data_IF_187738067334
#
_entry.id   IF_187738067334
#
_cell.length_a   1.000
_cell.length_b   1.000
_cell.length_c   1.000
_cell.angle_alpha   90.00
_cell.angle_beta   90.00
_cell.angle_gamma   90.00
#
_symmetry.space_group_name_H-M   'P 1'
#
loop_
_entity.id
_entity.type
_entity.pdbx_description
1 polymer ?
#
# COMPACT_ATOMS: atom_id res chain seq x y z
N UNK A 1 -1.54 6.30 21.66
CA UNK A 1 -0.53 5.32 21.29
C UNK A 1 -0.88 4.23 21.50
N UNK A 2 -0.81 3.11 20.82
CA UNK A 2 -0.99 1.55 21.14
C UNK A 2 0.06 1.09 20.86
N UNK A 3 0.60 0.36 22.09
CA UNK A 3 1.90 -0.27 21.91
C UNK A 3 1.54 -2.05 22.05
N UNK A 4 2.27 -2.58 20.83
CA UNK A 4 1.80 -4.15 20.98
C UNK A 4 3.30 -4.82 21.08
N UNK A 5 3.29 -5.83 21.92
CA UNK A 5 4.26 -6.47 22.19
C UNK A 5 3.73 -8.19 22.35
N UNK A 6 4.79 -9.01 21.55
CA UNK A 6 5.02 -10.37 21.23
C UNK A 6 5.83 -11.26 20.56
N UNK A 7 6.48 -10.27 19.54
CA UNK A 7 7.74 -10.93 18.63
C UNK A 7 8.70 -10.86 19.63
N UNK A 8 9.55 -12.04 19.29
CA UNK A 8 10.71 -12.25 20.38
C UNK A 8 11.59 -11.69 19.59
N UNK A 9 11.66 -11.19 18.49
CA UNK A 9 12.57 -10.94 17.42
C UNK A 9 12.20 -9.38 16.78
N UNK A 10 13.12 -8.84 16.23
CA UNK A 10 12.89 -7.93 14.93
C UNK A 10 11.71 -7.88 14.11
N UNK A 11 11.14 -6.47 14.03
CA UNK A 11 10.00 -6.62 13.47
C UNK A 11 9.88 -6.32 12.06
N UNK A 12 9.70 -6.98 11.00
CA UNK A 12 11.57 -5.90 9.95
C UNK A 12 10.08 -5.73 8.82
N UNK A 13 8.25 -5.66 8.64
CA UNK A 13 7.50 -5.66 8.03
C UNK A 13 6.51 -5.28 8.75
N UNK A 14 5.50 -4.41 8.65
CA UNK A 14 4.00 -3.93 9.32
C UNK A 14 3.32 -3.72 8.05
N UNK A 15 1.91 -3.97 8.21
CA UNK A 15 0.81 -3.35 7.36
C UNK A 15 -0.73 -3.44 7.90
N UNK A 16 -1.62 -2.23 7.61
CA UNK A 16 -2.23 -2.18 7.49
C UNK A 16 -3.54 -3.15 6.95
N UNK A 17 -4.52 -3.72 7.42
CA UNK A 17 -5.58 -4.25 6.67
C UNK A 17 -6.18 -2.84 6.22
N UNK A 18 -6.48 -3.61 4.78
CA UNK A 18 -7.97 -2.36 3.93
C UNK A 18 -8.95 -2.09 4.49
N UNK A 19 -9.19 -2.32 5.13
CA UNK A 19 -10.25 -1.98 6.33
C UNK A 19 -10.14 -1.12 7.80
N UNK A 20 -8.60 -0.78 7.74
CA UNK A 20 -7.69 -0.33 8.96
C UNK A 20 -7.73 -0.51 9.98
N UNK A 21 -8.39 -1.94 10.56
CA UNK A 21 -8.98 -2.66 11.71
C UNK A 21 -7.54 -3.51 12.81
N UNK A 22 -7.02 -3.70 11.71
CA UNK A 22 -5.98 -4.45 12.12
C UNK A 22 -4.31 -4.05 11.23
N UNK A 23 -3.23 -4.29 12.08
CA UNK A 23 -2.17 -4.54 11.22
C UNK A 23 -1.54 -5.74 11.81
N UNK A 24 -0.81 -6.11 10.55
CA UNK A 24 0.10 -7.46 10.63
C UNK A 24 1.64 -7.01 10.72
N UNK A 25 2.28 -7.71 11.16
CA UNK A 25 3.71 -7.75 11.32
C UNK A 25 4.57 -8.66 10.73
N UNK A 26 5.26 -8.95 9.97
CA UNK A 26 6.56 -9.96 9.86
C UNK A 26 7.53 -9.79 10.56
N UNK A 27 8.30 -11.13 11.11
CA UNK A 27 9.59 -10.53 12.43
C UNK A 27 10.40 -11.79 12.30
N UNK A 28 11.35 -11.63 12.05
CA UNK A 28 12.68 -12.55 12.05
C UNK A 28 12.27 -13.65 13.25
N UNK A 29 11.13 -13.89 13.81
CA UNK A 29 11.02 -14.74 14.80
C UNK A 29 10.41 -15.76 14.15
N UNK A 30 10.24 -15.56 12.47
CA UNK A 30 9.67 -16.80 11.78
C UNK A 30 8.38 -16.76 11.72
N UNK A 31 7.67 -15.65 12.62
CA UNK A 31 5.79 -15.63 12.46
C UNK A 31 5.52 -14.01 12.23
N UNK A 32 3.94 -14.16 11.69
CA UNK A 32 3.20 -13.45 11.05
C UNK A 32 2.28 -12.96 12.37
N UNK A 33 2.43 -11.97 13.45
CA UNK A 33 1.76 -10.78 14.47
C UNK A 33 0.42 -10.51 13.81
N UNK A 34 -0.76 -10.97 14.22
CA UNK A 34 -2.17 -10.16 13.87
C UNK A 34 -2.50 -9.04 15.22
N UNK A 35 -2.56 -7.92 14.74
CA UNK A 35 -3.22 -6.83 15.90
C UNK A 35 -4.38 -6.27 15.91
N UNK A 36 -4.72 -5.92 16.77
CA UNK A 36 -5.72 -4.37 16.39
C UNK A 36 -5.65 -3.59 16.47
N UNK A 37 -5.99 -2.30 15.76
CA UNK A 37 -5.42 -1.25 15.18
C UNK A 37 -6.01 -0.04 16.52
N UNK A 38 -7.23 -0.44 16.88
CA UNK A 38 -8.03 0.36 17.96
C UNK A 38 -7.57 -0.44 19.44
N UNK A 39 -7.12 -1.37 19.79
CA UNK A 39 -7.09 -1.38 21.23
C UNK A 39 -5.79 -2.06 20.96
N UNK A 40 -5.04 -2.50 22.73
CA UNK A 40 -3.96 -3.40 22.89
C UNK A 40 -4.23 -4.77 22.90
N UNK A 41 -4.55 -5.43 21.65
CA UNK A 41 -5.07 -6.58 21.42
C UNK A 41 -4.92 -7.76 20.73
N UNK A 42 -3.88 -8.57 20.83
CA UNK A 42 -3.71 -9.78 19.37
C UNK A 42 -5.05 -10.15 19.10
N UNK A 43 -4.76 -10.63 17.33
CA UNK A 43 -5.86 -11.20 17.06
C UNK A 43 -5.19 -12.34 16.48
N UNK A 44 -6.12 -13.70 17.37
CA UNK A 44 -5.61 -14.95 16.92
C UNK A 44 -4.25 -15.21 17.56
N UNK A 45 -3.78 -16.65 17.06
CA UNK A 45 -2.47 -16.76 17.37
C UNK A 45 -1.57 -16.05 16.08
N UNK A 46 -0.76 -15.97 16.13
CA UNK A 46 0.94 -16.02 15.51
C UNK A 46 0.83 -16.73 14.35
N UNK A 47 0.72 -16.47 13.00
CA UNK A 47 0.87 -17.26 12.06
C UNK A 47 2.28 -17.60 12.05
N UNK A 48 2.59 -19.40 11.94
CA UNK A 48 3.23 -19.85 11.57
C UNK A 48 3.61 -20.69 10.80
N UNK A 49 4.76 -21.17 10.01
CA UNK A 49 5.26 -22.30 8.98
C UNK A 49 6.19 -22.08 8.16
N UNK A 50 6.70 -20.29 8.09
CA UNK A 50 7.75 -19.88 7.61
C UNK A 50 9.07 -20.44 8.63
N UNK A 51 10.24 -21.19 8.05
CA UNK A 51 11.76 -21.63 8.75
C UNK A 51 12.72 -20.20 9.08
N UNK A 52 12.48 -19.38 8.11
CA UNK A 52 13.61 -18.03 8.19
C UNK A 52 12.72 -16.70 8.21
N UNK A 53 13.79 -16.06 8.92
CA UNK A 53 13.34 -14.44 9.04
C UNK A 53 12.23 -14.20 7.34
N UNK A 54 11.12 -13.12 8.21
CA UNK A 54 10.42 -12.97 7.35
C UNK A 54 10.57 -11.54 6.90
N UNK A 55 10.79 -10.76 5.67
CA UNK A 55 11.44 -9.31 5.46
C UNK A 55 10.14 -8.75 4.91
N UNK A 56 8.93 -9.35 4.56
CA UNK A 56 7.92 -8.41 4.04
C UNK A 56 6.65 -8.87 3.96
N UNK A 57 5.85 -8.39 4.29
CA UNK A 57 4.22 -8.63 4.50
C UNK A 57 3.40 -7.76 3.63
N UNK A 58 2.27 -8.25 3.07
CA UNK A 58 1.45 -7.74 2.41
C UNK A 58 0.18 -8.13 2.70
N UNK A 59 -1.25 -7.21 2.97
CA UNK A 59 -2.66 -7.42 2.75
C UNK A 59 -2.98 -7.30 1.28
N UNK A 60 -3.76 -8.57 0.62
CA UNK A 60 -4.58 -8.31 -0.31
C UNK A 60 -5.60 -6.76 -0.20
N UNK A 61 -5.72 -6.04 -1.16
CA UNK A 61 -6.58 -5.82 -1.53
C UNK A 61 -7.76 -5.31 -1.18
N UNK A 62 -8.21 -7.04 -0.90
CA UNK A 62 -9.61 -7.39 -0.79
C UNK A 62 -9.28 -7.90 0.48
N UNK A 63 -8.97 -7.80 1.61
CA UNK A 63 -8.36 -8.12 2.99
C UNK A 63 -8.52 -9.27 3.40
N UNK A 64 -8.75 -10.29 2.58
CA UNK A 64 -9.04 -11.77 2.77
C UNK A 64 -7.56 -12.73 2.72
N UNK A 65 -6.80 -11.98 2.38
CA UNK A 65 -5.21 -13.09 2.24
C UNK A 65 -3.99 -12.23 2.49
N UNK A 66 -3.32 -12.63 3.45
CA UNK A 66 -1.86 -12.21 3.47
C UNK A 66 -1.19 -12.99 2.77
N UNK A 67 0.14 -11.94 2.19
CA UNK A 67 1.37 -12.57 1.70
C UNK A 67 2.45 -12.34 2.43
N UNK A 68 3.38 -13.42 2.35
CA UNK A 68 4.21 -13.02 3.32
C UNK A 68 5.86 -13.88 2.79
N UNK A 69 6.64 -13.01 2.12
CA UNK A 69 7.84 -13.06 1.84
C UNK A 69 9.27 -13.42 2.78
N UNK A 70 9.96 -14.54 2.86
CA UNK A 70 10.75 -14.97 4.18
C UNK A 70 12.10 -15.23 2.83
N UNK A 71 13.28 -15.44 3.79
CA UNK A 71 14.51 -15.88 3.57
C UNK A 71 14.41 -17.39 3.47
N UNK A 72 13.45 -18.03 4.48
CA UNK A 72 12.89 -19.32 3.74
C UNK A 72 13.05 -19.98 2.13
N UNK A 73 13.20 -18.68 1.31
CA UNK A 73 12.96 -18.62 -0.03
C UNK A 73 11.52 -19.38 -0.16
N UNK A 74 10.49 -19.06 0.61
CA UNK A 74 9.11 -19.04 0.17
C UNK A 74 8.00 -18.08 0.12
N UNK A 75 7.41 -17.64 -0.69
CA UNK A 75 6.01 -16.97 -0.16
C UNK A 75 5.13 -17.99 -0.27
N UNK A 76 4.82 -17.41 1.27
CA UNK A 76 3.06 -18.09 1.47
C UNK A 76 2.05 -17.26 1.80
N UNK A 77 0.63 -17.48 1.59
CA UNK A 77 -0.84 -17.26 1.25
C UNK A 77 -1.13 -17.64 2.72
N UNK A 78 -1.91 -16.63 3.34
CA UNK A 78 -2.65 -16.95 4.27
C UNK A 78 -3.75 -16.51 4.43
N UNK A 79 -4.75 -16.93 4.61
CA UNK A 79 -6.40 -16.63 4.84
C UNK A 79 -6.26 -15.84 6.11
N UNK A 80 -6.74 -14.91 6.16
CA UNK A 80 -7.17 -13.66 6.94
C UNK A 80 -8.17 -14.23 8.31
N UNK A 81 -9.05 -15.49 7.69
CA UNK A 81 -10.11 -15.44 8.57
C UNK A 81 -10.16 -16.58 9.82
N UNK A 82 -9.54 -17.78 9.00
CA UNK A 82 -8.68 -18.91 9.29
C UNK A 82 -7.69 -19.01 9.81
N UNK A 83 -7.07 -17.91 9.90
CA UNK A 83 -5.35 -18.08 10.27
C UNK A 83 -4.66 -18.97 9.64
N UNK A 84 -4.89 -19.69 8.47
CA UNK A 84 -4.17 -21.01 8.25
C UNK A 84 -3.42 -20.24 6.48
N UNK A 85 -2.68 -21.64 6.72
CA UNK A 85 -2.00 -21.40 5.32
C UNK A 85 -2.89 -21.61 3.95
N UNK A 86 -2.65 -21.30 3.17
CA UNK A 86 -3.34 -21.25 1.25
C UNK A 86 -2.81 -22.01 0.67
N UNK A 87 -2.91 -23.32 1.01
CA UNK A 87 -2.42 -24.46 -0.45
C UNK A 87 -0.36 -24.36 0.01
N UNK A 88 -0.06 -24.82 -1.06
CA UNK A 88 1.58 -25.34 -0.90
C UNK A 88 2.13 -23.62 -0.92
N UNK A 89 2.87 -23.75 -0.46
CA UNK A 89 4.07 -22.38 -0.93
C UNK A 89 4.75 -22.00 -2.07
N UNK A 90 4.64 -21.05 -2.40
CA UNK A 90 5.52 -21.05 -3.52
C UNK A 90 6.70 -20.93 -3.20
N UNK A 91 7.78 -21.80 -3.50
CA UNK A 91 9.31 -21.80 -3.88
C UNK A 91 9.94 -21.35 -4.33
N UNK A 92 10.79 -20.37 -4.22
CA UNK A 92 11.68 -19.85 -5.13
C UNK A 92 13.41 -20.53 -4.88
N UNK A 93 14.12 -20.10 -5.29
CA UNK A 93 15.22 -20.91 -5.69
C UNK A 93 16.52 -19.78 -4.56
N UNK A 94 15.83 -18.55 -3.96
CA UNK A 94 16.67 -17.83 -2.99
C UNK A 94 15.52 -16.88 -1.92
N UNK A 95 16.28 -16.38 -1.52
CA UNK A 95 15.31 -15.43 -0.39
C UNK A 95 14.14 -14.35 -0.98
N UNK A 96 13.16 -13.91 -0.93
CA UNK A 96 12.26 -13.14 -1.21
C UNK A 96 12.53 -11.43 0.27
N UNK A 97 12.57 -10.63 -0.53
CA UNK A 97 12.92 -9.36 0.40
C UNK A 97 11.37 -8.49 0.43
N UNK A 98 10.90 -8.24 -0.57
CA UNK A 98 9.74 -7.38 -0.78
C UNK A 98 8.59 -8.66 -1.71
N UNK A 99 7.25 -8.17 -1.04
CA UNK A 99 6.43 -8.45 -1.82
C UNK A 99 5.05 -7.53 -2.05
N UNK A 100 4.70 -7.53 -2.56
CA UNK A 100 3.18 -6.55 -3.25
C UNK A 100 2.36 -7.45 -3.78
N UNK A 101 0.92 -6.93 -3.00
CA UNK A 101 -0.49 -6.97 -4.64
C UNK A 101 -0.43 -6.57 -5.34
N UNK A 102 -0.96 -7.01 -6.24
CA UNK A 102 -1.48 -6.05 -7.65
C UNK A 102 -2.88 -5.69 -6.92
N UNK A 103 -3.73 -4.50 -7.51
CA UNK A 103 -4.54 -3.68 -6.98
C UNK A 103 -6.05 -4.93 -7.09
N UNK A 104 -5.77 -5.18 -8.25
CA UNK A 104 -6.53 -6.33 -8.66
C UNK A 104 -7.14 -7.77 -7.76
N UNK A 105 -6.21 -8.13 -6.39
CA UNK A 105 -5.34 -8.94 -5.76
C UNK A 105 -5.15 -10.59 -6.54
N UNK A 106 -5.13 -10.34 -7.86
CA UNK A 106 -4.95 -11.68 -8.82
C UNK A 106 -3.20 -11.84 -8.86
N UNK A 107 -3.03 -11.07 -9.12
CA UNK A 107 -0.76 -10.87 -8.87
C UNK A 107 -0.48 -10.50 -7.92
N UNK A 108 0.87 -11.08 -7.62
CA UNK A 108 1.77 -10.90 -6.67
C UNK A 108 3.14 -10.48 -7.72
N UNK A 109 3.56 -9.24 -6.78
CA UNK A 109 5.39 -9.08 -7.44
C UNK A 109 5.78 -9.51 -6.27
N UNK A 110 7.30 -10.04 -6.39
CA UNK A 110 8.20 -10.75 -5.54
C UNK A 110 9.43 -9.96 -6.30
N UNK A 111 10.85 -9.52 -5.11
CA UNK A 111 11.93 -9.85 -5.26
C UNK A 111 12.66 -10.64 -5.18
N UNK A 112 13.53 -10.86 -6.21
CA UNK A 112 14.36 -12.31 -6.10
C UNK A 112 15.86 -11.50 -6.71
N UNK A 113 16.83 -12.44 -5.84
CA UNK A 113 17.79 -12.43 -6.10
C UNK A 113 18.92 -13.81 -6.01
N UNK A 114 19.81 -13.94 -6.81
CA UNK A 114 20.22 -15.11 -7.44
C UNK A 114 21.50 -15.02 -7.00
N UNK A 115 22.32 -15.86 -5.89
CA UNK A 115 23.56 -15.93 -5.49
C UNK A 115 24.53 -16.66 -6.19
N UNK A 116 25.40 -15.81 -6.96
CA UNK A 116 26.43 -16.21 -8.15
C UNK A 116 26.94 -14.68 -8.46
N UNK A 117 27.98 -14.46 -9.58
CA UNK A 117 28.52 -13.97 -9.92
C UNK A 117 28.36 -13.71 -11.45
N UNK A 118 27.53 -12.30 -12.38
CA UNK A 118 27.30 -11.52 -11.44
C UNK A 118 25.48 -12.18 -10.77
N UNK A 119 25.84 -11.18 -10.01
CA UNK A 119 24.36 -11.24 -8.93
C UNK A 119 22.97 -10.91 -9.75
N UNK A 120 22.36 -12.23 -10.46
CA UNK A 120 21.06 -11.41 -10.79
C UNK A 120 19.87 -10.98 -9.63
N UNK A 121 19.75 -9.27 -9.74
CA UNK A 121 18.50 -9.55 -8.49
C UNK A 121 17.32 -8.82 -9.97
N UNK A 122 16.34 -9.67 -9.38
CA UNK A 122 14.62 -9.33 -10.26
C UNK A 122 13.82 -9.00 -9.83
N UNK A 123 12.65 -8.96 -10.71
CA UNK A 123 11.56 -8.93 -10.13
C UNK A 123 10.50 -9.79 -10.70
N UNK A 124 9.34 -10.85 -9.84
CA UNK A 124 8.80 -11.60 -10.73
C UNK A 124 7.43 -11.63 -9.99
N UNK A 125 6.17 -11.25 -11.39
CA UNK A 125 5.02 -11.77 -10.94
C UNK A 125 4.22 -13.06 -11.33
N UNK A 126 3.72 -13.54 -9.78
CA UNK A 126 3.39 -14.82 -9.62
C UNK A 126 1.01 -14.49 -9.71
N UNK A 127 0.86 -15.74 -10.62
CA UNK A 127 -0.62 -15.69 -9.96
C UNK A 127 -0.74 -16.31 -8.83
N UNK A 128 -1.67 -15.55 -8.01
CA UNK A 128 -2.58 -15.55 -6.67
C UNK A 128 -3.26 -17.00 -7.03
N UNK A 129 -3.72 -17.21 -7.26
CA UNK A 129 -4.35 -18.49 -8.09
C UNK A 129 -3.97 -19.88 -7.99
N UNK A 130 -3.26 -19.85 -9.58
CA UNK A 130 -2.36 -20.99 -9.65
C UNK A 130 -0.78 -21.15 -9.23
N UNK A 131 -0.08 -19.91 -8.35
CA UNK A 131 0.81 -19.87 -7.38
C UNK A 131 2.10 -20.19 -8.22
N UNK A 132 1.87 -19.87 -9.53
CA UNK A 132 2.95 -20.03 -10.57
C UNK A 132 3.16 -18.62 -11.30
N UNK A 133 4.19 -18.96 -11.89
CA UNK A 133 5.07 -17.67 -12.43
C UNK A 133 4.08 -17.07 -13.64
N UNK A 134 3.47 -15.61 -13.48
CA UNK A 134 2.32 -15.27 -14.19
C UNK A 134 3.39 -14.49 -15.61
N UNK A 135 4.59 -14.37 -15.44
CA UNK A 135 5.68 -13.54 -16.87
C UNK A 135 6.87 -13.72 -16.15
N UNK A 136 7.89 -13.48 -17.21
CA UNK A 136 9.13 -13.80 -17.21
C UNK A 136 9.99 -12.48 -16.54
N UNK A 137 10.83 -13.01 -15.52
CA UNK A 137 11.25 -11.92 -14.55
C UNK A 137 11.82 -10.73 -15.05
N UNK A 138 11.64 -8.75 -14.62
CA UNK A 138 12.04 -7.99 -15.06
C UNK A 138 13.03 -7.78 -14.66
N UNK A 139 14.10 -7.87 -15.37
CA UNK A 139 15.42 -7.73 -15.41
C UNK A 139 16.18 -5.98 -15.52
N UNK A 140 17.14 -6.03 -14.80
CA UNK A 140 17.94 -4.32 -14.77
C UNK A 140 18.14 -3.83 -13.71
N UNK A 141 18.06 -4.31 -12.72
CA UNK A 141 18.45 -3.79 -10.96
C UNK A 141 19.97 -4.68 -11.14
N UNK A 142 20.63 -3.89 -10.96
CA UNK A 142 22.49 -4.86 -10.40
C UNK A 142 22.44 -5.14 -9.03
N UNK A 143 21.63 -5.12 -7.93
CA UNK A 143 21.74 -5.40 -6.43
C UNK A 143 20.30 -5.30 -5.81
N UNK A 144 20.25 -5.54 -4.78
CA UNK A 144 19.13 -6.48 -3.80
C UNK A 144 17.64 -5.33 -4.38
N UNK A 145 16.91 -5.79 -4.66
CA UNK A 145 15.38 -5.05 -4.44
C UNK A 145 14.98 -5.44 -3.67
N UNK A 146 14.47 -4.17 -2.56
CA UNK A 146 14.47 -3.87 -1.06
C UNK A 146 13.04 -3.63 -1.01
N UNK A 147 12.14 -3.24 -2.35
CA UNK A 147 10.85 -2.40 -1.98
C UNK A 147 10.44 -2.70 -3.20
N UNK A 148 8.91 -3.33 -3.32
CA UNK A 148 7.77 -3.03 -4.30
C UNK A 148 6.91 -2.51 -4.12
N UNK A 149 5.64 -2.10 -5.52
CA UNK A 149 4.65 -1.68 -4.92
C UNK A 149 3.89 -1.29 -6.79
N UNK A 150 2.77 -1.62 -6.70
CA UNK A 150 2.22 -1.79 -8.00
C UNK A 150 1.39 -0.05 -7.96
N UNK A 151 1.22 -0.01 -9.14
CA UNK A 151 0.34 1.11 -9.40
C UNK A 151 -0.75 0.93 -8.99
N UNK A 152 -1.73 1.98 -8.82
CA UNK A 152 -3.17 2.41 -8.63
C UNK A 152 -4.02 1.31 -9.18
N UNK A 153 -3.47 1.69 -10.76
CA UNK A 153 -4.12 1.05 -12.39
C UNK A 153 -3.76 -0.31 -12.23
N UNK A 154 -2.76 -0.64 -11.55
CA UNK A 154 -2.24 -2.12 -11.72
C UNK A 154 -1.22 -2.64 -12.90
N UNK A 155 -1.30 -1.31 -14.11
CA UNK A 155 -0.20 -1.40 -14.95
C UNK A 155 0.91 -0.77 -14.92
N UNK A 156 1.29 -0.40 -13.66
CA UNK A 156 3.13 -0.37 -13.66
C UNK A 156 3.36 -1.14 -12.54
N UNK A 157 4.77 -1.30 -12.19
CA UNK A 157 5.39 -2.00 -11.31
C UNK A 157 6.42 -1.26 -10.44
N UNK A 158 6.96 -0.21 -9.19
CA UNK A 158 7.90 0.56 -9.26
C UNK A 158 8.82 -0.61 -8.29
N UNK A 159 9.83 -0.49 -8.80
CA UNK A 159 11.17 -1.45 -7.54
C UNK A 159 12.30 -0.27 -7.23
N UNK A 160 12.44 -0.10 -5.76
CA UNK A 160 14.02 0.28 -5.14
C UNK A 160 15.06 -0.69 -4.76
N UNK A 161 16.00 -0.22 -5.59
CA UNK A 161 17.01 -0.98 -5.22
C UNK A 161 18.31 -0.80 -4.25
N UNK A 162 18.95 -1.71 -3.83
CA UNK A 162 20.34 -1.56 -3.40
C UNK A 162 21.79 -1.18 -4.08
N UNK A 163 21.24 -0.71 -5.64
CA UNK A 163 21.89 -0.23 -6.55
C UNK A 163 21.91 1.11 -6.66
N UNK A 164 21.22 2.07 -5.86
CA UNK A 164 21.13 3.11 -5.32
C UNK A 164 19.52 3.71 -6.67
N UNK A 165 19.29 2.97 -7.16
CA UNK A 165 18.74 3.06 -8.50
C UNK A 165 16.89 2.77 -8.08
N UNK A 166 15.55 3.67 -8.56
CA UNK A 166 14.71 3.23 -8.56
C UNK A 166 14.00 3.24 -9.97
N UNK A 167 13.32 1.92 -10.31
CA UNK A 167 12.68 1.45 -11.87
C UNK A 167 11.54 1.60 -12.03
N UNK A 168 10.32 1.93 -13.36
CA UNK A 168 9.33 1.67 -13.49
C UNK A 168 9.10 0.58 -14.67
N UNK A 169 8.54 -0.22 -14.24
CA UNK A 169 8.06 -1.47 -14.79
C UNK A 169 6.99 -1.29 -15.79
N UNK A 170 6.75 -2.06 -16.64
CA UNK A 170 5.59 -1.87 -17.72
C UNK A 170 5.21 -3.46 -17.50
N UNK A 171 3.74 -3.88 -16.83
CA UNK A 171 3.57 -5.29 -16.40
C UNK A 171 3.49 -5.92 -17.48
N UNK A 172 2.44 -5.73 -18.87
CA UNK A 172 1.83 -6.11 -20.04
C UNK A 172 3.15 -6.20 -20.96
N UNK A 173 3.76 -5.41 -20.98
CA UNK A 173 5.26 -5.70 -21.97
C UNK A 173 6.74 -6.12 -21.05
N UNK A 174 6.49 -6.39 -20.01
CA UNK A 174 7.69 -7.11 -19.20
C UNK A 174 8.74 -6.64 -19.07
N UNK A 175 8.80 -4.97 -19.15
CA UNK A 175 9.81 -4.21 -19.90
C UNK A 175 10.17 -2.88 -18.63
N UNK A 176 11.02 -2.43 -18.39
CA UNK A 176 11.61 -1.14 -17.87
C UNK A 176 10.47 -0.28 -18.94
N UNK A 177 9.69 1.05 -18.38
CA UNK A 177 8.82 1.76 -18.68
C UNK A 177 9.21 3.26 -18.70
N UNK A 178 10.14 3.31 -17.30
CA UNK A 178 10.81 4.79 -17.18
C UNK A 178 11.95 4.13 -16.20
N UNK A 179 12.96 5.20 -16.10
CA UNK A 179 14.34 5.07 -15.07
C UNK A 179 15.45 4.33 -15.93
N UNK A 180 16.88 3.52 -15.63
CA UNK A 180 16.66 4.18 -14.05
C UNK A 180 16.80 5.62 -13.34
N UNK A 181 16.24 5.73 -12.55
CA UNK A 181 16.16 7.49 -11.57
C UNK A 181 16.75 7.30 -10.59
N UNK A 182 18.18 8.13 -11.15
CA UNK A 182 19.52 8.72 -10.26
C UNK A 182 19.48 9.73 -9.65
N UNK A 183 19.76 9.70 -8.38
CA UNK A 183 20.36 10.56 -7.41
C UNK A 183 20.61 10.31 -6.37
N UNK A 184 19.90 9.14 -5.83
CA UNK A 184 20.57 8.71 -4.23
C UNK A 184 22.31 8.12 -4.32
N UNK A 185 22.49 8.50 -3.16
CA UNK A 185 24.02 7.96 -3.27
C UNK A 185 24.04 7.11 -2.70
N UNK A 186 23.07 6.54 -1.75
CA UNK A 186 22.87 4.89 -1.05
C UNK A 186 22.09 4.39 -1.13
N UNK A 187 21.77 3.39 -1.13
CA UNK A 187 20.83 2.06 -1.17
C UNK A 187 19.21 2.39 -0.94
N UNK A 188 18.35 1.98 -2.06
CA UNK A 188 16.85 2.83 -1.97
C UNK A 188 16.53 1.65 -1.50
N UNK A 189 16.27 1.57 -0.02
CA UNK A 189 15.59 1.00 1.39
C UNK A 189 13.86 1.18 0.59
N UNK A 190 13.63 1.51 0.52
CA UNK A 190 12.03 1.65 0.33
C UNK A 190 11.48 2.90 -0.72
N UNK A 191 10.29 2.11 -1.30
CA UNK A 191 9.65 3.06 -1.68
C UNK A 191 8.09 3.28 -1.87
N UNK A 192 7.47 4.47 -2.17
CA UNK A 192 6.15 4.95 -1.73
C UNK A 192 5.75 5.18 -3.30
N UNK A 193 4.41 4.88 -3.47
CA UNK A 193 3.72 5.58 -4.71
C UNK A 193 2.86 5.99 -4.04
N UNK A 194 2.54 7.32 -4.33
CA UNK A 194 0.94 8.63 -4.60
C UNK A 194 -0.44 8.08 -4.47
N UNK A 195 -1.58 7.91 -3.94
CA UNK A 195 -2.74 7.45 -3.88
C UNK A 195 -3.31 7.66 -5.73
N UNK A 196 -2.74 8.64 -6.42
CA UNK A 196 -3.11 9.37 -7.87
C UNK A 196 -1.61 8.56 -9.04
N UNK A 197 -0.84 7.94 -7.93
CA UNK A 197 -0.15 6.56 -9.27
C UNK A 197 0.91 7.89 -9.63
N UNK A 198 0.98 9.56 -9.46
CA UNK A 198 1.75 10.59 -10.41
C UNK A 198 3.19 10.47 -9.50
N UNK A 199 3.59 10.35 -8.69
CA UNK A 199 4.45 10.49 -7.64
C UNK A 199 5.02 9.24 -6.64
N UNK A 200 6.37 8.80 -7.45
CA UNK A 200 7.01 8.28 -6.29
C UNK A 200 7.56 8.99 -4.79
N UNK A 201 7.99 8.62 -3.53
CA UNK A 201 8.46 8.99 -2.89
C UNK A 201 9.67 7.50 -2.84
N UNK A 202 10.79 7.83 -2.03
CA UNK A 202 11.99 6.73 -1.77
C UNK A 202 12.67 7.42 -0.54
N UNK A 203 13.23 6.35 0.20
CA UNK A 203 13.98 6.60 2.00
C UNK A 203 15.20 5.76 1.53
N UNK A 204 16.16 6.17 1.49
CA UNK A 204 17.56 5.55 1.40
C UNK A 204 18.55 5.72 2.49
N UNK A 205 19.57 4.90 2.24
CA UNK A 205 20.91 4.70 2.91
C UNK A 205 21.80 6.28 2.86
N UNK A 206 21.37 6.87 1.97
CA UNK A 206 21.59 8.65 2.16
C UNK A 206 20.97 9.61 3.20
N UNK A 207 20.19 9.07 4.12
CA UNK A 207 19.33 9.35 5.09
C UNK A 207 18.37 10.86 4.09
N UNK A 208 18.47 10.60 2.89
CA UNK A 208 17.41 11.45 2.76
C UNK A 208 16.49 10.76 1.93
N UNK A 209 14.86 11.37 2.27
CA UNK A 209 13.89 11.08 0.87
C UNK A 209 14.05 12.13 0.25
N UNK A 210 13.08 11.32 -1.45
CA UNK A 210 13.27 11.90 -2.64
C UNK A 210 12.00 11.97 -3.05
N UNK A 211 11.58 12.91 -3.44
CA UNK A 211 10.21 13.14 -4.67
C UNK A 211 10.41 12.89 -5.81
N UNK A 212 9.69 11.85 -6.82
CA UNK A 212 10.02 11.65 -7.94
C UNK A 212 9.05 11.72 -8.64
N UNK A 213 8.86 12.60 -10.50
CA UNK A 213 7.72 12.27 -11.25
C UNK A 213 7.28 10.46 -11.73
N UNK A 214 6.74 9.77 -11.63
CA UNK A 214 6.44 8.46 -11.76
C UNK A 214 6.69 8.78 -13.10
N UNK A 215 6.01 9.44 -14.09
CA UNK A 215 6.21 9.36 -15.56
C UNK A 215 7.41 10.26 -16.33
N UNK A 216 7.99 10.84 -15.65
CA UNK A 216 9.10 11.14 -16.28
C UNK A 216 11.03 10.65 -15.56
N UNK A 217 10.38 10.45 -14.21
CA UNK A 217 11.82 9.92 -13.63
C UNK A 217 12.54 10.91 -13.20
N UNK A 218 12.20 12.49 -13.35
CA UNK A 218 12.89 13.44 -12.61
C UNK A 218 12.19 13.71 -11.38
N UNK A 219 13.49 14.25 -10.67
CA UNK A 219 13.63 14.69 -9.10
C UNK A 219 12.19 15.60 -8.41
N UNK A 220 11.71 15.58 -8.09
CA UNK A 220 10.69 16.58 -7.79
C UNK A 220 11.20 17.33 -6.28
N UNK A 221 11.58 18.45 -6.80
CA UNK A 221 11.75 19.75 -5.79
C UNK A 221 13.44 19.01 -4.86
N UNK A 222 13.45 19.46 -3.52
CA UNK A 222 14.83 19.14 -2.97
C UNK A 222 14.59 18.16 -2.05
N UNK A 223 15.51 17.31 -2.02
CA UNK A 223 15.92 15.74 -0.93
C UNK A 223 15.22 16.76 0.24
N UNK A 224 14.89 15.57 1.15
CA UNK A 224 13.88 16.03 2.25
C UNK A 224 15.20 15.34 3.14
N UNK A 225 15.53 16.50 4.18
CA UNK A 225 16.37 16.47 5.04
C UNK A 225 16.04 16.59 6.62
N UNK A 226 16.72 15.68 7.57
CA UNK A 226 16.27 15.68 8.58
C UNK A 226 16.32 14.04 9.20
N UNK A 227 16.35 13.00 8.88
CA UNK A 227 17.09 11.57 9.13
C UNK A 227 18.51 11.90 9.43
N UNK A 228 19.30 11.90 10.64
CA UNK A 228 20.57 11.56 10.90
C UNK A 228 21.06 10.23 10.45
N UNK A 229 20.13 8.94 9.96
CA UNK A 229 20.99 8.08 10.17
C UNK A 229 19.73 7.09 8.81
N UNK A 230 20.66 6.29 8.14
CA UNK A 230 19.68 5.45 7.38
C UNK A 230 17.97 5.26 7.23
N UNK A 231 17.52 5.42 6.26
CA UNK A 231 15.54 5.45 6.09
C UNK A 231 15.74 3.70 5.70
N UNK A 232 14.87 3.03 6.30
CA UNK A 232 14.36 2.21 6.05
C UNK A 232 12.86 1.71 5.52
N UNK A 233 12.31 2.57 5.59
CA UNK A 233 10.44 2.77 5.35
C UNK A 233 9.81 4.11 5.20
N UNK A 234 9.23 3.99 3.61
CA UNK A 234 8.30 5.14 3.54
C UNK A 234 7.38 5.05 3.48
N UNK A 235 6.23 5.65 3.36
CA UNK A 235 4.91 5.67 3.54
C UNK A 235 3.96 6.74 2.98
N UNK A 236 2.79 6.82 1.56
CA UNK A 236 2.19 8.16 1.46
C UNK A 236 0.86 7.97 2.62
N UNK A 237 0.92 9.36 2.56
CA UNK A 237 -0.88 9.08 3.37
C UNK A 237 -1.41 9.13 2.14
N UNK A 238 -3.13 8.33 2.41
CA UNK A 238 -4.00 7.95 1.34
C UNK A 238 -4.60 9.57 1.06
N UNK A 239 -4.42 10.46 1.11
CA UNK A 239 -4.75 11.73 0.69
C UNK A 239 -3.30 12.24 -0.07
N UNK A 240 -2.32 11.96 -0.18
CA UNK A 240 -1.38 12.25 -1.46
C UNK A 240 -0.81 13.64 -0.60
N UNK A 241 -1.19 14.05 0.76
CA UNK A 241 -0.64 15.55 1.20
C UNK A 241 1.06 15.25 1.72
N UNK A 242 0.95 14.12 2.46
CA UNK A 242 1.69 13.78 3.45
C UNK A 242 2.80 12.36 3.19
N UNK A 243 3.81 12.34 3.52
CA UNK A 243 4.73 11.12 3.90
C UNK A 243 5.30 11.00 4.88
N UNK A 244 5.57 9.17 5.48
CA UNK A 244 5.77 8.83 6.95
C UNK A 244 7.03 8.26 6.42
N UNK A 245 8.00 8.59 7.23
CA UNK A 245 9.43 7.57 7.45
C UNK A 245 9.76 6.95 7.99
N UNK A 246 10.70 5.97 8.58
CA UNK A 246 11.17 5.37 9.61
C UNK A 246 12.69 5.12 9.64
N UNK A 247 13.28 4.99 10.20
CA UNK A 247 14.99 4.88 9.71
C UNK A 247 15.94 4.92 11.38
N UNK A 248 17.27 4.02 11.09
CA UNK A 248 17.94 4.15 12.07
C UNK A 248 18.29 5.00 12.90
N UNK A 249 17.73 6.19 12.83
CA UNK A 249 17.97 6.99 13.83
C UNK A 249 16.78 6.87 14.71
N UNK A 250 16.01 5.75 14.78
CA UNK A 250 14.99 5.56 16.33
C UNK A 250 13.94 6.26 15.82
N UNK A 251 13.54 7.15 14.66
CA UNK A 251 12.70 8.04 14.70
C UNK A 251 11.50 8.06 13.73
N UNK A 252 10.26 7.83 13.54
CA UNK A 252 9.44 8.08 12.72
C UNK A 252 9.16 9.35 12.25
N UNK A 253 9.43 9.79 10.90
CA UNK A 253 8.46 10.86 10.96
C UNK A 253 7.72 11.64 9.51
N UNK A 254 7.20 13.07 9.91
CA UNK A 254 5.92 12.88 9.11
C UNK A 254 6.56 14.06 8.31
N UNK A 255 5.81 14.39 7.09
CA UNK A 255 6.88 15.16 6.22
C UNK A 255 5.41 15.83 5.31
N UNK A 256 5.65 17.08 4.95
CA UNK A 256 4.35 17.31 4.16
C UNK A 256 4.83 17.80 2.41
N UNK A 257 4.09 17.08 1.86
CA UNK A 257 4.89 17.05 0.48
C UNK A 257 4.86 18.74 -0.33
N UNK A 258 4.02 19.15 -0.12
CA UNK A 258 3.87 20.34 -0.78
C UNK A 258 5.04 21.49 -0.30
N UNK A 259 5.69 21.56 1.65
CA UNK A 259 6.37 21.94 1.69
C UNK A 259 8.11 21.54 1.84
N UNK A 260 7.90 20.14 1.29
CA UNK A 260 8.90 19.58 1.56
C UNK A 260 9.80 19.64 2.97
N UNK A 261 8.96 19.99 3.98
CA UNK A 261 9.55 19.91 5.56
C UNK A 261 9.17 19.26 6.48
N UNK A 262 9.85 18.82 7.21
CA UNK A 262 9.17 17.86 8.39
C UNK A 262 8.24 18.65 8.98
N UNK A 263 7.03 17.99 9.25
CA UNK A 263 5.99 18.17 9.88
C UNK A 263 6.05 17.71 11.42
N UNK A 264 6.20 16.45 12.11
CA UNK A 264 6.16 16.25 13.30
C UNK A 264 6.99 14.90 13.22
N UNK A 265 8.30 14.58 14.64
CA UNK A 265 8.80 13.81 14.80
C UNK A 265 8.75 12.70 16.04
N UNK A 266 8.62 11.43 16.30
CA UNK A 266 8.58 10.89 16.95
C UNK A 266 9.57 9.74 17.57
N UNK A 267 10.23 9.81 19.05
CA UNK A 267 11.19 8.80 19.25
C UNK A 267 9.98 7.69 19.79
N UNK A 268 9.78 6.60 19.47
CA UNK A 268 9.25 6.04 20.48
C UNK A 268 9.63 4.71 20.68
N UNK A 269 10.14 4.34 19.35
CA UNK A 269 11.06 2.98 19.64
C UNK A 269 12.35 2.87 20.31
N UNK A 270 12.78 1.98 20.95
CA UNK A 270 14.33 2.15 21.76
C UNK A 270 15.23 1.55 20.86
N UNK A 271 14.72 1.33 19.40
CA UNK A 271 15.83 1.17 18.95
C UNK A 271 15.49 1.43 17.15
N UNK A 272 15.81 0.55 15.72
CA UNK A 272 15.74 1.11 14.10
C UNK A 272 14.34 0.67 14.25
N UNK A 273 14.15 1.71 13.50
CA UNK A 273 12.34 1.84 12.77
C UNK A 273 12.27 1.04 11.36
N UNK A 274 12.07 0.15 11.13
CA UNK A 274 12.30 -1.03 10.18
C UNK A 274 10.81 -0.65 8.91
N UNK A 275 9.91 -0.39 9.54
CA UNK A 275 8.65 -0.66 8.76
C UNK A 275 8.18 0.32 9.26
N UNK A 276 7.53 1.09 8.30
CA UNK A 276 6.05 2.40 8.75
C UNK A 276 5.23 2.08 7.81
N UNK A 277 3.57 2.02 8.14
CA UNK A 277 2.46 2.41 7.25
C UNK A 277 1.28 3.52 7.25
N UNK A 278 1.26 4.03 6.64
CA UNK A 278 -0.38 4.83 7.03
C UNK A 278 -1.50 3.78 7.39
N UNK A 279 -2.66 4.51 7.52
CA UNK A 279 -3.96 3.48 8.16
C UNK A 279 -4.77 3.96 6.94
N UNK A 280 -5.15 3.23 6.71
CA UNK A 280 -6.14 3.80 5.42
C UNK A 280 -7.18 4.77 4.84
N UNK A 281 -7.37 5.21 6.37
CA UNK A 281 -8.21 6.27 6.34
C UNK A 281 -7.16 7.80 6.87
N UNK A 282 -5.67 7.29 6.88
CA UNK A 282 -4.78 8.34 7.27
C UNK A 282 -4.63 9.24 8.66
N UNK A 283 -5.50 8.82 9.16
CA UNK A 283 -5.67 9.16 10.74
C UNK A 283 -4.47 8.23 11.79
N UNK A 284 -3.58 7.44 11.30
CA UNK A 284 -3.03 6.16 12.34
C UNK A 284 -1.26 5.87 11.52
N UNK A 285 -0.87 5.75 12.14
CA UNK A 285 1.11 5.36 11.79
C UNK A 285 1.17 4.09 12.45
N UNK A 286 1.37 3.30 11.80
CA UNK A 286 1.78 1.69 12.16
C UNK A 286 3.63 1.51 11.98
N UNK A 287 4.42 1.82 13.35
CA UNK A 287 5.82 1.22 12.84
C UNK A 287 5.99 0.10 13.60
N UNK A 288 7.22 -0.87 13.14
CA UNK A 288 7.82 -1.90 13.58
C UNK A 288 9.42 -1.46 13.71
N UNK A 289 9.94 -2.23 14.49
CA UNK A 289 10.67 -1.75 14.76
C UNK A 289 12.15 -3.31 15.41
N UNK A 290 13.75 -3.09 15.39
CA UNK A 290 14.13 -4.04 16.48
C UNK A 290 13.90 -4.17 17.79
N UNK A 291 13.23 -3.28 18.46
CA UNK A 291 13.16 -3.37 19.22
C UNK A 291 12.10 -4.42 20.05
N UNK A 292 11.60 -5.17 18.98
CA UNK A 292 10.13 -6.26 18.93
C UNK A 292 8.81 -5.76 18.90
N UNK A 293 8.84 -4.48 18.84
CA UNK A 293 7.36 -3.90 19.17
C UNK A 293 6.89 -3.36 17.65
N UNK A 294 5.76 -3.23 18.15
CA UNK A 294 4.77 -2.36 16.93
C UNK A 294 3.70 -0.99 17.88
N UNK A 295 4.00 -0.03 17.14
CA UNK A 295 3.63 0.69 17.77
C UNK A 295 2.28 1.65 16.66
N UNK A 296 1.26 2.10 17.14
CA UNK A 296 0.29 2.66 16.53
C UNK A 296 -0.24 3.89 17.33
N UNK A 297 0.52 4.88 16.13
CA UNK A 297 0.02 6.67 16.73
C UNK A 297 -1.07 6.13 16.05
N UNK A 298 -2.37 7.38 16.71
CA UNK A 298 -3.29 8.24 16.39
C UNK A 298 -2.67 9.79 15.80
N UNK A 299 -2.78 10.27 14.80
CA UNK A 299 -2.03 12.07 14.07
C UNK A 299 -3.51 12.43 14.04
N UNK A 300 -4.48 11.67 14.11
CA UNK A 300 -5.80 12.92 13.43
C UNK A 300 -6.04 14.13 14.36
N UNK A 301 -5.21 14.15 15.80
CA UNK A 301 -5.46 15.31 16.59
C UNK A 301 -4.23 16.44 16.25
N UNK A 302 -3.02 15.94 15.98
CA UNK A 302 -2.10 17.20 15.20
C UNK A 302 -2.59 17.77 13.83
N UNK A 303 -3.18 17.10 12.92
CA UNK A 303 -3.19 17.67 11.89
C UNK A 303 -5.16 18.05 11.29
N UNK A 304 -5.90 18.92 11.31
CA UNK A 304 -7.34 19.09 11.11
C UNK A 304 -7.36 19.18 9.51
N UNK A 305 -7.37 18.12 8.46
CA UNK A 305 -8.00 18.07 7.64
C UNK A 305 -8.99 17.07 8.07
N UNK A 306 -9.35 16.87 9.39
CA UNK A 306 -10.32 15.92 10.44
C UNK A 306 -11.01 17.00 10.38
N UNK A 307 -11.51 18.47 10.18
CA UNK A 307 -12.63 19.36 10.46
C UNK A 307 -13.02 19.40 9.65
N UNK A 308 -12.91 19.15 8.01
CA UNK A 308 -14.01 19.11 7.23
C UNK A 308 -14.47 17.38 6.96
N UNK A 309 -13.38 16.60 7.48
CA UNK A 309 -14.17 15.56 7.00
C UNK A 309 -14.47 14.57 7.87
N UNK A 310 -14.87 15.03 9.24
CA UNK A 310 -15.19 14.85 10.15
C UNK A 310 -16.71 14.85 10.47
N UNK A 311 -17.20 15.61 9.82
CA UNK A 311 -18.57 15.52 9.23
C UNK A 311 -18.24 14.23 9.01
N UNK A 312 -19.09 13.39 8.94
CA UNK A 312 -19.91 12.44 8.05
C UNK A 312 -20.23 13.18 6.52
N UNK A 313 -19.42 12.91 5.62
CA UNK A 313 -20.34 13.59 4.42
C UNK A 313 -21.48 13.02 4.34
N UNK A 314 -22.12 14.00 4.25
CA UNK A 314 -23.88 13.70 4.22
C UNK A 314 -23.66 13.83 2.61
N UNK A 315 -23.97 13.24 1.95
CA UNK A 315 -24.06 12.91 0.82
C UNK A 315 -25.42 14.00 0.51
N UNK A 316 -25.45 15.31 0.41
CA UNK A 316 -26.38 16.28 0.10
C UNK A 316 -26.62 16.19 -1.56
N UNK A 317 -28.23 16.29 -1.35
CA UNK A 317 -28.65 16.48 -2.96
C UNK A 317 -28.04 17.39 -4.06
N UNK A 318 -27.17 18.56 -3.32
CA UNK A 318 -27.22 19.61 -3.98
C UNK A 318 -24.93 19.34 -4.80
N UNK A 319 -24.52 18.03 -4.33
CA UNK A 319 -23.65 17.38 -4.89
C UNK A 319 -23.82 16.91 -6.44
N UNK A 320 -22.43 17.48 -6.68
CA UNK A 320 -22.43 16.73 -8.12
C UNK A 320 -22.03 14.88 -8.12
N UNK A 321 -22.48 14.07 -9.02
CA UNK A 321 -22.31 12.66 -9.59
C UNK A 321 -20.93 12.35 -9.23
N UNK A 322 -20.02 12.62 -10.11
CA UNK A 322 -18.71 12.56 -9.50
C UNK A 322 -18.28 12.80 -8.06
N UNK A 323 -18.70 13.91 -7.33
CA UNK A 323 -18.25 14.34 -6.27
C UNK A 323 -18.62 13.25 -5.01
N UNK A 324 -19.79 12.93 -5.61
CA UNK A 324 -20.50 11.86 -4.64
C UNK A 324 -19.59 10.42 -4.70
N UNK A 325 -19.36 10.20 -6.26
CA UNK A 325 -18.10 9.15 -6.53
C UNK A 325 -17.08 8.79 -5.62
N UNK A 326 -16.49 10.26 -5.83
CA UNK A 326 -15.34 10.51 -5.40
C UNK A 326 -15.09 10.13 -3.37
N UNK A 327 -16.39 10.69 -3.08
CA UNK A 327 -16.95 10.99 -1.58
C UNK A 327 -16.87 9.27 -1.14
N UNK A 328 -17.38 8.52 -2.30
CA UNK A 328 -18.07 6.82 -1.70
C UNK A 328 -16.73 6.23 -1.72
N UNK A 329 -16.09 6.64 -2.75
CA UNK A 329 -14.13 5.64 -3.01
C UNK A 329 -12.94 6.04 -1.97
N UNK A 330 -12.97 7.25 -1.12
CA UNK A 330 -12.79 8.04 -0.45
C UNK A 330 -13.06 6.63 0.86
N UNK A 331 -14.11 6.66 0.62
CA UNK A 331 -14.75 5.43 2.11
C UNK A 331 -14.56 4.05 1.85
N UNK A 332 -13.52 3.91 0.82
CA UNK A 332 -13.33 2.55 0.50
C UNK A 332 -13.95 1.74 -0.16
N UNK A 333 -15.29 2.38 -0.97
CA UNK A 333 -15.78 2.14 -1.68
C UNK A 333 -15.51 1.57 -3.22
N UNK A 334 -15.47 -0.20 -3.51
CA UNK A 334 -15.00 -0.33 -4.92
C UNK A 334 -15.62 -0.05 -5.61
N UNK A 335 -15.02 0.88 -7.03
CA UNK A 335 -16.00 1.04 -8.17
C UNK A 335 -16.15 -0.31 -9.12
N UNK A 336 -17.35 -0.78 -9.20
CA UNK A 336 -17.71 -1.70 -10.05
C UNK A 336 -18.29 -1.30 -11.47
N UNK A 337 -18.60 -0.29 -11.68
CA UNK A 337 -18.96 0.36 -12.90
C UNK A 337 -18.72 -0.52 -14.49
N UNK A 338 -17.42 -0.53 -14.62
CA UNK A 338 -16.94 -0.98 -15.00
C UNK A 338 -16.92 -3.12 -15.72
N UNK A 339 -17.51 -3.30 -14.69
CA UNK A 339 -17.81 -4.47 -14.52
C UNK A 339 -18.99 -4.85 -14.61
N UNK A 340 -20.11 -4.02 -15.01
CA UNK A 340 -21.41 -3.74 -14.77
C UNK A 340 -21.99 -4.41 -16.40
N UNK A 341 -22.56 -5.64 -15.96
CA UNK A 341 -22.93 -5.98 -17.77
C UNK A 341 -24.20 -4.92 -18.21
N UNK A 342 -23.78 -4.54 -19.53
CA UNK A 342 -24.50 -3.01 -19.71
C UNK A 342 -26.25 -3.68 -20.32
N UNK A 343 -26.26 -4.72 -20.14
CA UNK A 343 -27.71 -5.53 -20.59
C UNK A 343 -28.58 -5.73 -19.30
N UNK A 344 -27.90 -6.97 -18.30
CA UNK A 344 -29.03 -7.50 -17.36
C UNK A 344 -29.19 -6.48 -16.52
N UNK A 345 -27.20 -5.98 -15.44
CA UNK A 345 -27.03 -5.25 -14.22
C UNK A 345 -27.90 -3.66 -14.54
N UNK A 346 -27.64 -3.20 -15.78
CA UNK A 346 -28.25 -2.05 -15.95
C UNK A 346 -29.80 -1.89 -16.05
N UNK A 347 -30.04 -2.89 -16.58
CA UNK A 347 -31.58 -3.13 -16.41
C UNK A 347 -32.18 -3.08 -15.70
N UNK A 348 -31.66 -4.03 -14.62
CA UNK A 348 -32.38 -3.69 -13.06
C UNK A 348 -32.23 -2.73 -12.36
N UNK A 349 -31.40 -1.87 -12.55
CA UNK A 349 -31.05 -0.34 -12.11
C UNK A 349 -32.18 1.15 -13.16
N UNK A 350 -31.71 0.30 -14.17
CA UNK A 350 -33.23 1.21 -14.70
C UNK A 350 -34.49 1.03 -15.14
N UNK A 351 -35.07 -0.16 -14.24
CA UNK A 351 -36.43 0.19 -14.14
C UNK A 351 -36.82 1.35 -13.10
N UNK A 352 -36.51 2.02 -12.55
CA UNK A 352 -37.00 3.26 -12.29
C UNK A 352 -37.18 4.06 -13.33
N UNK A 353 -37.45 4.14 -14.77
CA UNK A 353 -38.42 5.56 -15.65
C UNK A 353 -37.34 6.61 -16.08
N UNK A 354 -36.04 6.25 -15.94
CA UNK A 354 -35.56 7.56 -17.14
C UNK A 354 -33.74 7.19 -17.15
N UNK A 355 -33.44 8.32 -18.21
CA UNK A 355 -31.79 7.95 -18.88
C UNK A 355 -31.00 8.86 -17.84
N UNK A 356 -30.14 8.42 -17.43
CA UNK A 356 -29.18 8.90 -16.33
C UNK A 356 -27.34 8.05 -16.10
N UNK A 357 -26.11 8.54 -15.40
CA UNK A 357 -25.63 8.16 -15.31
C UNK A 357 -25.71 7.27 -14.12
N UNK A 358 -24.92 5.83 -14.84
CA UNK A 358 -25.34 5.14 -13.56
C UNK A 358 -23.52 4.26 -13.10
N UNK A 359 -23.55 4.47 -11.31
CA UNK A 359 -22.39 3.61 -10.42
C UNK A 359 -22.81 2.62 -10.10
N UNK A 360 -22.18 1.54 -9.99
CA UNK A 360 -21.76 0.46 -9.19
C UNK A 360 -21.09 0.36 -8.40
N UNK A 361 -21.07 0.17 -6.96
CA UNK A 361 -20.37 0.02 -5.87
C UNK A 361 -20.34 -1.54 -5.36
N UNK A 362 -19.06 -1.46 -4.79
CA UNK A 362 -19.15 -2.66 -3.35
C UNK A 362 -18.74 -2.58 -2.12
N UNK A 363 -19.65 -2.13 -1.25
CA UNK A 363 -19.28 -1.68 -0.07
C UNK A 363 -18.24 -2.73 1.11
N UNK A 364 -17.07 -2.56 2.28
CA UNK A 364 -16.66 -3.41 2.43
C UNK A 364 -17.86 -4.91 3.10
N UNK A 365 -18.41 -4.80 3.66
CA UNK A 365 -19.69 -5.63 4.05
C UNK A 365 -19.77 -6.36 3.04
N UNK A 366 -19.49 -6.17 2.08
CA UNK A 366 -20.73 -6.93 0.80
C UNK A 366 -21.46 -6.54 -0.06
N UNK A 367 -21.91 -5.66 0.52
CA UNK A 367 -23.86 -4.52 0.12
C UNK A 367 -22.75 -4.22 -1.31
N UNK A 368 -23.94 -4.22 -2.10
CA UNK A 368 -23.87 -3.39 -3.64
C UNK A 368 -25.21 -2.27 -3.40
N UNK A 369 -24.04 -1.00 -3.92
CA UNK A 369 -24.74 0.39 -3.68
C UNK A 369 -24.66 0.64 -5.30
N UNK A 370 -25.46 1.08 -5.83
CA UNK A 370 -26.19 1.64 -7.08
C UNK A 370 -26.66 2.93 -6.87
N UNK A 371 -26.17 3.78 -7.21
CA UNK A 371 -26.49 5.35 -7.79
C UNK A 371 -26.57 5.66 -8.99
N UNK A 372 -27.60 6.19 -9.25
CA UNK A 372 -28.40 6.80 -10.15
C UNK A 372 -28.55 8.03 -10.45
N UNK A 373 -27.86 9.18 -10.97
CA UNK A 373 -28.11 10.12 -11.68
C UNK A 373 -28.61 10.44 -12.59
N UNK A 374 -30.15 11.25 -12.12
CA UNK A 374 -30.95 12.00 -12.92
C UNK A 374 -30.66 13.04 -13.98
N UNK A 375 -30.69 13.25 -15.48
CA UNK A 375 -30.22 13.95 -16.18
C UNK A 375 -32.16 14.53 -16.14
N UNK A 376 -32.61 15.76 -15.72
CA UNK A 376 -33.96 16.51 -15.72
C UNK A 376 -33.05 17.47 -16.51
N UNK A 377 -33.46 17.46 -18.20
CA UNK A 377 -34.09 18.81 -18.51
C UNK A 377 -34.82 18.12 -20.10
N UNK A 378 -36.33 18.60 -19.85
CA UNK A 378 -37.15 19.36 -21.09
C UNK A 378 -37.28 20.83 -20.09
N UNK A 379 -36.20 22.15 -20.60
CA UNK A 379 -36.65 23.41 -20.67
C UNK A 379 -36.93 24.04 -19.39
N UNK A 380 -36.32 24.65 -19.11
CA UNK A 380 -36.03 26.20 -18.24
C UNK A 380 -35.81 25.96 -16.54
N UNK A 381 -34.40 26.58 -16.75
CA UNK A 381 -33.57 26.66 -15.42
C UNK A 381 -33.47 25.54 -14.47
N UNK A 382 -32.47 24.96 -14.76
CA UNK A 382 -31.45 24.24 -13.74
C UNK A 382 -32.10 24.22 -12.48
N UNK A 383 -32.89 23.24 -11.66
CA UNK A 383 -32.56 23.28 -9.53
C UNK A 383 -32.89 21.87 -9.83
N UNK A 384 -32.21 21.02 -9.09
CA UNK A 384 -32.81 19.87 -8.36
C UNK A 384 -32.40 18.72 -9.08
N UNK A 385 -31.33 17.94 -8.96
CA UNK A 385 -31.00 16.17 -9.43
C UNK A 385 -31.75 15.29 -7.53
N UNK A 386 -33.22 14.78 -8.18
CA UNK A 386 -33.76 14.24 -7.03
C UNK A 386 -32.75 12.33 -6.84
N UNK A 387 -32.08 12.27 -5.81
CA UNK A 387 -31.69 10.96 -5.39
C UNK A 387 -31.94 10.49 -4.82
N UNK A 388 -32.63 8.82 -5.46
CA UNK A 388 -32.96 8.12 -4.87
C UNK A 388 -32.31 6.45 -4.30
#
# INVERSE_FOLDING_TARGET
MIVHEGHTDIVNSVSFSPDGKSVISGSWDQTIGMWNAHSPSHIGNPLRGHSGSIFSVSYSPLGNTIASASYDKTIRLWDVNSCQELGQPIKGNHSFYSIAFSPSAQLIASSYARGGFPVQCAVRLWSVEKRTTASKPFMGHTSFVRSLQFSPNGSRLISGSSDNTIRVWDIECGTTAVGPFKGHTGLVSSIALSPDGSQIVSGSSDYTLRLWDARGGEMIGNPFGGHTLPIYSVDFSPSGTYVVSGGDDQTVRLWDIRTSRQVESFVEHADIVRSVAFSPCGQSIASGSDDCKIIIRNIAAAYPESADSSASRIITSQMSAQQMFDCLTASGCIDLSTQMDTQQDAAMIVSGGGFGDIWKGKLHNGGKVAIKSWRTNAMGKCDYKTLK
#
